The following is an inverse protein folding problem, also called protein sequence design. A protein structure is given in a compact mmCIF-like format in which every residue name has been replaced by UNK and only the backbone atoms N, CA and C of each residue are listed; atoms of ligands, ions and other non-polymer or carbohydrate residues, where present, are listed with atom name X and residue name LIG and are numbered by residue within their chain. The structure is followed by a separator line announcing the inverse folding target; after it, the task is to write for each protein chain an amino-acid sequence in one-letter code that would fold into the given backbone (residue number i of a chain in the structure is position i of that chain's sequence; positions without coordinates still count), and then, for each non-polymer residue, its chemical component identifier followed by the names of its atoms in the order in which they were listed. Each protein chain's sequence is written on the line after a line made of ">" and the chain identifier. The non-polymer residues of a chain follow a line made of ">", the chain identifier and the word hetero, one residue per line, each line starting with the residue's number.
data_IF_353972038366
#
_entry.id   IF_353972038366
#
_cell.length_a   1.000
_cell.length_b   1.000
_cell.length_c   1.000
_cell.angle_alpha   90.00
_cell.angle_beta   90.00
_cell.angle_gamma   90.00
#
_symmetry.space_group_name_H-M   'P 1'
#
loop_
_entity.id
_entity.type
_entity.pdbx_description
1 polymer ?
#
# COMPACT_ATOMS: atom_id res chain seq x y z
N UNK A 1 8.18 -4.12 17.53
CA UNK A 1 9.08 -4.19 16.18
C UNK A 1 8.22 -6.15 16.00
N UNK A 2 7.82 -6.47 15.27
CA UNK A 2 7.56 -7.93 15.05
C UNK A 2 8.79 -8.91 14.53
N UNK A 3 9.85 -8.11 13.76
CA UNK A 3 11.10 -8.47 13.33
C UNK A 3 11.73 -7.37 13.11
N UNK A 4 13.45 -7.46 13.11
CA UNK A 4 14.28 -6.28 13.64
C UNK A 4 15.41 -6.83 12.82
N UNK A 5 16.16 -5.65 12.45
CA UNK A 5 18.16 -5.79 12.32
C UNK A 5 18.28 -5.15 12.79
N UNK A 6 19.91 -4.96 12.37
CA UNK A 6 20.58 -3.75 12.97
C UNK A 6 20.38 -2.55 12.42
N UNK A 7 20.43 -2.43 11.18
CA UNK A 7 20.42 -1.39 10.39
C UNK A 7 18.81 -0.38 10.95
N UNK A 8 17.90 -1.52 11.23
CA UNK A 8 16.36 -0.63 11.56
C UNK A 8 16.52 0.00 13.21
N UNK A 9 17.24 -1.02 14.06
CA UNK A 9 17.67 -0.33 15.04
C UNK A 9 18.28 1.06 15.63
N UNK A 10 19.14 1.08 14.82
CA UNK A 10 20.43 2.06 14.31
C UNK A 10 19.48 3.44 14.14
N UNK A 11 19.02 3.05 13.31
CA UNK A 11 17.87 4.16 12.34
C UNK A 11 16.60 4.68 13.36
N UNK A 12 15.75 4.11 14.26
CA UNK A 12 15.60 4.35 14.89
C UNK A 12 16.16 5.19 16.08
N UNK A 13 16.91 4.15 16.91
CA UNK A 13 17.70 4.85 18.16
C UNK A 13 18.48 6.31 17.90
N UNK A 14 19.28 6.40 16.31
CA UNK A 14 20.24 7.44 15.96
C UNK A 14 19.16 9.11 16.08
N UNK A 15 18.06 8.84 15.62
CA UNK A 15 17.09 9.64 15.03
C UNK A 15 16.60 10.63 16.41
N UNK A 16 16.66 9.92 17.64
CA UNK A 16 16.15 10.53 18.74
C UNK A 16 16.33 11.83 19.16
N UNK A 17 17.74 12.61 18.71
CA UNK A 17 18.07 13.36 19.51
C UNK A 17 18.25 13.70 20.63
N UNK A 18 17.88 12.37 21.46
CA UNK A 18 18.06 12.80 23.20
C UNK A 18 19.12 11.58 23.44
N UNK A 19 19.47 12.27 24.70
CA UNK A 19 20.85 11.13 24.93
C UNK A 19 20.29 9.71 25.60
N UNK A 20 18.77 9.11 25.05
CA UNK A 20 18.26 7.93 25.76
C UNK A 20 18.73 7.07 25.17
N UNK A 21 19.58 6.88 23.75
CA UNK A 21 19.88 5.30 23.05
C UNK A 21 20.84 5.02 23.73
N UNK A 22 21.26 4.19 24.70
CA UNK A 22 22.44 3.73 25.35
C UNK A 22 23.55 4.36 24.16
N UNK A 23 24.77 3.94 25.23
CA UNK A 23 25.85 4.39 24.24
C UNK A 23 26.29 3.05 23.62
N UNK A 24 25.44 1.81 23.49
CA UNK A 24 25.95 0.35 22.30
C UNK A 24 25.19 0.93 21.45
N UNK A 25 26.14 0.87 20.19
CA UNK A 25 25.72 0.49 18.99
C UNK A 25 24.81 -1.28 18.90
N UNK A 26 23.72 -0.72 17.70
CA UNK A 26 22.59 -1.58 17.48
C UNK A 26 23.49 -2.90 17.34
N UNK A 27 24.54 -3.12 17.41
CA UNK A 27 25.28 -4.57 16.87
C UNK A 27 25.63 -4.98 18.32
N UNK A 28 26.56 -4.13 18.80
CA UNK A 28 26.69 -4.45 20.69
C UNK A 28 25.44 -4.81 21.64
N UNK A 29 23.92 -4.31 21.07
CA UNK A 29 22.99 -4.92 21.76
C UNK A 29 22.23 -5.97 21.64
N UNK A 30 22.77 -6.32 20.20
CA UNK A 30 22.48 -7.76 19.30
C UNK A 30 23.33 -8.67 19.76
N UNK A 31 24.62 -8.31 19.94
CA UNK A 31 25.70 -9.31 20.42
C UNK A 31 25.18 -9.57 21.89
N UNK A 32 24.84 -8.65 23.07
CA UNK A 32 24.78 -8.75 24.18
C UNK A 32 23.56 -9.69 24.63
N UNK A 33 22.14 -9.71 23.69
CA UNK A 33 20.81 -10.15 23.72
C UNK A 33 21.17 -11.67 23.34
N UNK A 34 22.36 -11.73 22.44
CA UNK A 34 22.60 -13.50 21.85
C UNK A 34 23.38 -13.97 23.08
N UNK A 35 24.38 -13.28 23.22
CA UNK A 35 25.23 -14.13 24.34
C UNK A 35 24.47 -14.38 25.57
N UNK A 36 23.44 -13.50 25.98
CA UNK A 36 22.84 -13.71 27.59
C UNK A 36 21.44 -14.67 26.96
N UNK A 37 21.44 -14.81 25.71
CA UNK A 37 20.20 -16.22 25.41
C UNK A 37 19.01 -15.49 25.28
N UNK A 38 18.84 -13.86 25.60
CA UNK A 38 17.80 -13.16 26.01
C UNK A 38 16.83 -12.95 25.05
N UNK A 39 15.76 -14.65 24.85
CA UNK A 39 14.55 -14.52 24.11
C UNK A 39 14.48 -13.93 22.88
N UNK A 40 15.61 -13.65 22.26
CA UNK A 40 15.62 -13.44 20.52
C UNK A 40 15.74 -15.07 20.10
N UNK A 41 15.23 -14.67 18.66
CA UNK A 41 15.12 -15.94 17.57
C UNK A 41 15.48 -15.55 16.24
N UNK A 42 16.61 -15.98 15.41
CA UNK A 42 16.92 -15.57 14.22
C UNK A 42 15.72 -16.15 13.58
N UNK A 43 15.47 -15.24 12.59
CA UNK A 43 14.80 -15.68 11.21
C UNK A 43 15.40 -16.00 9.98
N UNK A 44 16.49 -16.19 9.74
CA UNK A 44 17.07 -16.41 8.52
C UNK A 44 18.74 -16.92 9.18
N UNK A 45 19.43 -17.82 8.10
CA UNK A 45 20.30 -18.37 8.46
C UNK A 45 21.73 -17.55 8.21
N UNK A 46 21.47 -15.83 8.21
CA UNK A 46 22.48 -15.20 7.54
C UNK A 46 22.67 -14.22 9.12
N UNK A 47 21.73 -14.45 10.23
CA UNK A 47 21.11 -14.17 11.68
C UNK A 47 21.20 -12.39 11.24
N UNK A 48 20.82 -11.90 10.02
CA UNK A 48 20.05 -10.23 9.55
C UNK A 48 18.73 -10.42 10.33
N UNK A 49 18.07 -10.81 10.22
CA UNK A 49 16.61 -10.38 10.63
C UNK A 49 16.66 -11.69 12.30
N UNK A 50 16.24 -11.05 13.33
CA UNK A 50 15.95 -11.87 14.15
C UNK A 50 14.27 -10.97 15.09
N UNK A 51 13.30 -11.91 15.92
CA UNK A 51 12.47 -11.51 16.44
C UNK A 51 12.40 -11.92 18.13
N UNK A 52 11.53 -11.36 18.57
CA UNK A 52 11.59 -11.91 19.82
C UNK A 52 10.42 -12.80 20.16
N UNK A 53 11.17 -13.08 21.35
CA UNK A 53 10.04 -14.67 21.98
C UNK A 53 8.64 -13.81 22.32
N UNK A 54 7.36 -14.32 21.89
CA UNK A 54 6.00 -13.51 22.12
C UNK A 54 5.97 -12.70 23.75
N UNK A 55 6.09 -13.51 24.61
CA UNK A 55 6.41 -13.00 25.71
C UNK A 55 6.99 -11.92 25.91
N UNK A 56 8.33 -12.00 25.77
CA UNK A 56 9.25 -11.35 26.04
C UNK A 56 8.73 -9.55 25.56
N UNK A 57 8.85 -9.69 24.03
CA UNK A 57 8.13 -8.80 23.46
C UNK A 57 7.19 -8.30 23.75
N UNK A 58 5.99 -8.41 24.72
CA UNK A 58 5.16 -8.37 24.90
C UNK A 58 5.56 -7.41 26.41
N UNK A 59 6.32 -7.96 27.45
CA UNK A 59 6.73 -7.53 28.64
C UNK A 59 7.32 -6.33 27.98
N UNK A 60 8.25 -6.51 26.93
CA UNK A 60 9.22 -4.88 26.90
C UNK A 60 8.04 -3.90 26.27
N UNK A 61 6.59 -4.32 25.61
CA UNK A 61 6.60 -3.34 25.40
C UNK A 61 5.41 -2.46 26.45
N UNK A 62 5.21 -3.55 27.39
CA UNK A 62 4.30 -2.89 28.96
C UNK A 62 4.93 -2.12 29.04
N UNK A 63 6.44 -1.86 29.83
CA UNK A 63 7.52 -1.62 30.12
C UNK A 63 7.45 -0.23 29.16
N UNK A 64 8.14 -0.40 27.85
CA UNK A 64 7.51 0.63 26.98
C UNK A 64 6.65 1.85 27.17
N UNK A 65 5.04 1.35 27.34
CA UNK A 65 4.39 2.10 27.58
C UNK A 65 3.92 2.59 28.77
N UNK A 66 4.54 1.93 29.83
CA UNK A 66 4.92 2.46 31.46
C UNK A 66 5.45 4.01 31.57
N UNK A 67 7.40 3.92 31.00
CA UNK A 67 7.82 4.53 31.30
C UNK A 67 7.73 5.52 29.51
N UNK A 68 7.35 5.61 28.67
CA UNK A 68 7.04 6.65 27.75
C UNK A 68 5.72 7.19 27.47
N UNK A 69 5.47 8.41 26.75
CA UNK A 69 4.07 8.71 26.26
C UNK A 69 3.93 8.42 25.24
N UNK A 70 2.43 8.26 24.67
CA UNK A 70 1.86 8.01 23.39
C UNK A 70 2.33 8.41 22.44
N UNK A 71 2.99 9.90 22.30
CA UNK A 71 3.79 10.58 21.58
C UNK A 71 5.39 10.44 21.19
N UNK A 72 6.03 9.80 21.89
CA UNK A 72 7.51 8.93 21.87
C UNK A 72 7.00 7.76 21.36
N UNK A 73 6.08 6.94 21.43
CA UNK A 73 5.93 5.36 20.78
C UNK A 73 5.49 5.82 19.44
N UNK A 74 5.14 6.46 19.62
CA UNK A 74 4.30 7.22 18.04
C UNK A 74 5.03 7.22 16.86
N UNK A 75 6.39 8.20 17.61
CA UNK A 75 7.52 8.87 17.09
C UNK A 75 8.37 7.35 16.84
N UNK A 76 8.74 6.75 17.36
CA UNK A 76 9.30 5.12 17.04
C UNK A 76 8.70 4.58 16.02
N UNK A 77 7.53 4.64 15.78
CA UNK A 77 6.37 3.58 15.03
C UNK A 77 6.98 4.37 13.59
N UNK A 78 6.58 5.66 12.97
CA UNK A 78 7.08 6.71 12.35
C UNK A 78 8.54 6.38 11.22
N UNK A 79 9.75 6.40 12.63
CA UNK A 79 10.88 6.02 12.10
C UNK A 79 11.04 4.66 11.63
N UNK A 80 10.38 3.40 12.36
CA UNK A 80 10.23 2.26 11.67
C UNK A 80 9.71 2.26 10.43
N UNK A 81 8.08 3.22 10.57
CA UNK A 81 7.90 3.17 9.40
C UNK A 81 8.48 3.57 7.80
N UNK A 82 9.08 4.46 8.02
CA UNK A 82 10.04 5.00 6.94
C UNK A 82 11.23 3.97 6.63
N UNK A 83 12.02 3.82 7.61
CA UNK A 83 12.70 2.74 7.21
C UNK A 83 12.21 1.77 6.15
N UNK A 84 11.37 1.16 7.01
CA UNK A 84 10.73 -0.26 5.97
C UNK A 84 10.21 0.18 4.70
N UNK A 85 9.88 1.54 4.43
CA UNK A 85 9.13 2.24 3.50
C UNK A 85 10.88 2.29 2.46
N UNK A 86 11.98 2.56 2.83
CA UNK A 86 12.88 2.59 1.86
C UNK A 86 13.86 0.74 1.50
N UNK A 87 13.33 0.30 2.77
CA UNK A 87 13.53 -1.26 2.40
C UNK A 87 12.32 -1.81 1.40
N UNK A 88 11.34 -0.98 0.85
CA UNK A 88 10.42 -1.77 -0.45
C UNK A 88 9.45 -2.66 1.22
N UNK A 89 9.80 -2.69 2.02
CA UNK A 89 8.45 -3.62 3.15
C UNK A 89 7.36 -2.83 3.56
N UNK A 90 6.49 -2.97 2.49
CA UNK A 90 5.85 -2.18 2.52
C UNK A 90 4.33 -2.52 3.59
N UNK A 91 4.35 -3.49 3.55
CA UNK A 91 3.34 -4.28 4.88
C UNK A 91 3.97 -3.93 6.32
N UNK A 92 5.13 -3.99 6.49
CA UNK A 92 5.48 -3.71 8.10
C UNK A 92 5.56 -2.04 8.12
N UNK A 93 5.84 -1.37 7.14
CA UNK A 93 6.15 0.39 7.13
C UNK A 93 4.45 0.83 6.92
N UNK A 94 3.52 0.00 6.67
CA UNK A 94 2.02 -0.16 6.53
C UNK A 94 1.42 -0.01 8.41
N UNK A 95 1.92 -1.07 8.37
CA UNK A 95 1.50 -1.58 10.10
C UNK A 95 2.08 -0.63 11.24
N UNK A 96 3.43 -0.35 10.90
CA UNK A 96 4.20 1.13 11.98
C UNK A 96 3.34 2.09 11.27
N UNK A 97 2.89 2.75 10.74
CA UNK A 97 2.50 3.80 10.25
C UNK A 97 0.84 3.56 10.80
N UNK A 98 0.08 3.05 10.66
CA UNK A 98 -1.27 2.36 11.58
C UNK A 98 -1.11 3.02 12.94
N UNK A 99 0.09 1.86 13.42
CA UNK A 99 0.37 1.80 14.93
C UNK A 99 1.07 3.34 15.70
N UNK A 100 1.31 4.42 14.65
CA UNK A 100 1.77 5.24 14.90
C UNK A 100 0.56 6.31 15.08
N UNK A 101 -0.77 5.77 14.57
CA UNK A 101 -1.84 6.70 14.34
C UNK A 101 -2.23 7.64 13.36
N UNK A 102 -0.97 7.53 12.00
CA UNK A 102 -1.10 8.57 11.71
C UNK A 102 -2.04 8.19 9.48
N UNK A 103 -3.16 8.23 9.86
CA UNK A 103 -4.27 7.81 9.05
C UNK A 103 -3.80 8.10 7.24
N UNK A 104 -3.24 9.47 7.80
CA UNK A 104 -3.35 10.58 6.50
C UNK A 104 -1.67 9.60 5.53
N UNK A 105 -0.96 9.43 6.45
CA UNK A 105 0.47 8.99 5.75
C UNK A 105 -0.18 7.35 5.25
N UNK A 106 -0.86 6.65 6.39
CA UNK A 106 -1.11 5.38 5.60
C UNK A 106 -1.98 5.10 4.25
N UNK A 107 -2.32 6.09 3.84
CA UNK A 107 -3.27 6.88 3.17
C UNK A 107 -2.58 6.70 1.68
N UNK A 108 -1.60 7.78 1.81
CA UNK A 108 -0.86 8.27 0.93
C UNK A 108 0.41 6.84 0.61
N UNK A 109 0.53 5.97 1.27
CA UNK A 109 2.13 4.87 1.27
C UNK A 109 0.85 3.85 0.66
N UNK A 110 -0.48 3.56 0.42
CA UNK A 110 -1.10 2.70 -0.22
C UNK A 110 -1.31 3.04 -1.79
N UNK A 111 -1.67 4.30 -1.47
CA UNK A 111 -2.24 5.29 -2.78
C UNK A 111 -0.85 5.67 -3.73
N UNK A 112 0.43 5.58 -3.24
CA UNK A 112 1.69 5.78 -4.28
C UNK A 112 1.78 3.83 -4.80
N UNK A 113 2.09 3.34 -3.87
CA UNK A 113 2.58 1.96 -4.05
C UNK A 113 1.35 1.12 -5.02
N UNK A 114 0.08 1.60 -4.82
CA UNK A 114 -0.72 0.84 -5.86
C UNK A 114 -0.60 0.11 -7.10
N UNK A 115 -0.21 1.17 -7.81
CA UNK A 115 0.16 0.77 -9.28
C UNK A 115 1.07 -0.47 -9.09
N UNK A 116 1.86 -0.63 -8.78
CA UNK A 116 3.42 -1.60 -8.46
C UNK A 116 2.62 -2.92 -8.32
N UNK A 117 1.90 -3.16 -7.20
CA UNK A 117 1.01 -4.14 -6.68
C UNK A 117 -0.04 -4.18 -7.86
N UNK A 118 -0.71 -3.57 -8.07
CA UNK A 118 -1.93 -3.67 -9.27
C UNK A 118 -1.12 -4.76 -10.45
N UNK A 119 -0.06 -3.87 -10.96
CA UNK A 119 0.52 -4.81 -12.28
C UNK A 119 1.20 -6.06 -11.77
N UNK A 120 1.91 -6.39 -10.87
CA UNK A 120 2.59 -7.43 -9.99
C UNK A 120 1.11 -8.50 -9.76
N UNK A 121 -0.19 -8.12 -10.11
CA UNK A 121 -1.70 -8.57 -9.56
C UNK A 121 -1.11 -9.27 -8.26
N UNK A 122 -0.89 -8.52 -7.23
CA UNK A 122 -0.75 -8.71 -5.94
C UNK A 122 -2.11 -8.68 -5.30
N UNK A 123 -3.11 -9.27 -5.70
CA UNK A 123 -4.44 -9.13 -5.63
C UNK A 123 -4.76 -9.18 -3.89
N UNK A 124 -4.11 -9.71 -3.06
CA UNK A 124 -4.20 -10.40 -1.82
C UNK A 124 -3.75 -9.50 -0.75
N UNK A 125 -2.52 -8.91 -1.21
CA UNK A 125 -1.65 -8.01 -0.96
C UNK A 125 -2.73 -6.42 -0.60
N UNK A 126 -3.58 -6.13 -1.62
CA UNK A 126 -3.83 -4.96 -1.72
C UNK A 126 -5.41 -4.92 -1.31
N UNK A 127 -5.97 -6.31 -1.01
CA UNK A 127 -7.10 -6.41 0.10
C UNK A 127 -6.39 -6.50 1.23
N UNK A 128 -5.37 -7.34 1.55
CA UNK A 128 -4.90 -6.52 3.10
C UNK A 128 -4.75 -5.28 3.33
N UNK A 129 -3.99 -4.10 2.86
CA UNK A 129 -3.78 -2.66 2.37
C UNK A 129 -5.18 -2.17 3.46
N UNK A 130 -6.09 -2.47 2.27
CA UNK A 130 -7.03 -1.56 2.52
C UNK A 130 -7.78 -2.32 3.28
N UNK A 131 -7.59 -3.33 4.23
CA UNK A 131 -8.35 -4.54 5.16
C UNK A 131 -7.74 -3.32 6.82
N UNK A 132 -7.01 -3.01 6.42
CA UNK A 132 -6.30 -2.05 7.58
C UNK A 132 -6.76 -0.92 8.05
N UNK A 133 -7.35 -0.16 6.45
CA UNK A 133 -7.80 0.87 6.63
C UNK A 133 -9.09 1.64 6.81
N UNK A 134 -9.60 2.35 7.84
CA UNK A 134 -11.25 2.60 7.98
C UNK A 134 -12.30 2.39 6.86
N UNK A 135 -13.30 2.06 6.72
CA UNK A 135 -14.11 2.11 5.51
C UNK A 135 -14.60 3.72 5.66
N UNK A 136 -14.58 4.56 6.43
CA UNK A 136 -14.83 6.24 6.16
C UNK A 136 -13.58 6.80 5.15
N UNK A 137 -12.53 6.18 6.07
CA UNK A 137 -11.20 6.82 5.11
C UNK A 137 -11.17 6.37 3.47
N UNK A 138 -11.43 5.19 3.39
CA UNK A 138 -11.69 4.12 1.87
C UNK A 138 -12.54 5.19 1.19
N UNK A 139 -13.86 5.30 1.53
CA UNK A 139 -14.74 5.74 1.25
C UNK A 139 -14.50 7.27 0.62
N UNK A 140 -13.21 7.73 1.36
CA UNK A 140 -13.11 9.59 1.13
C UNK A 140 -11.93 9.77 -0.07
N UNK A 141 -11.22 8.61 -0.23
CA UNK A 141 -10.01 8.44 -1.27
C UNK A 141 -10.53 8.01 -2.47
N UNK A 142 -10.48 8.32 -3.81
CA UNK A 142 -10.58 7.88 -4.94
C UNK A 142 -9.47 6.95 -5.38
N UNK A 143 -8.27 7.32 -5.16
CA UNK A 143 -7.37 6.00 -5.42
C UNK A 143 -7.51 4.66 -4.43
N UNK A 144 -7.88 4.94 -3.73
CA UNK A 144 -8.06 3.55 -2.55
C UNK A 144 -9.75 2.72 -3.32
N UNK A 145 -10.99 3.77 -3.60
CA UNK A 145 -11.87 3.12 -4.46
C UNK A 145 -11.46 2.83 -5.62
N UNK A 146 -10.65 3.01 -6.70
CA UNK A 146 -9.92 2.58 -7.54
C UNK A 146 -9.32 0.84 -7.16
N UNK A 147 -8.50 0.75 -5.82
CA UNK A 147 -7.93 -0.40 -6.12
C UNK A 147 -8.59 -1.33 -5.33
N UNK A 148 -9.95 -1.25 -5.12
CA UNK A 148 -11.33 -1.66 -4.64
C UNK A 148 -11.81 -2.20 -5.68
N UNK A 149 -12.02 -1.14 -6.60
CA UNK A 149 -12.80 -1.56 -7.66
C UNK A 149 -12.05 -3.10 -8.54
N UNK A 150 -10.67 -2.50 -8.58
CA UNK A 150 -9.82 -3.76 -9.20
C UNK A 150 -9.98 -5.10 -8.79
N UNK A 151 -9.66 -4.94 -7.50
CA UNK A 151 -10.02 -6.23 -6.67
C UNK A 151 -11.29 -6.80 -6.98
N UNK A 152 -12.49 -6.36 -6.89
CA UNK A 152 -13.78 -6.43 -7.13
C UNK A 152 -13.74 -7.42 -8.09
N UNK A 153 -13.40 -7.02 -9.53
CA UNK A 153 -13.37 -6.88 -10.91
C UNK A 153 -12.50 -8.43 -10.90
N UNK A 154 -11.08 -8.19 -10.49
CA UNK A 154 -10.21 -9.63 -10.97
C UNK A 154 -9.83 -10.48 -10.22
N UNK A 155 -10.00 -9.74 -8.73
CA UNK A 155 -10.28 -11.66 -7.57
C UNK A 155 -11.29 -12.05 -6.80
N UNK A 156 -12.66 -11.11 -7.05
CA UNK A 156 -14.17 -11.00 -6.40
C UNK A 156 -14.79 -11.65 -7.62
N UNK A 157 -14.54 -11.53 -8.78
CA UNK A 157 -15.62 -11.53 -10.13
C UNK A 157 -16.80 -10.65 -10.12
N UNK A 158 -16.70 -9.87 -9.38
CA UNK A 158 -17.98 -9.19 -9.01
C UNK A 158 -18.46 -8.16 -10.09
N UNK A 159 -18.36 -8.08 -11.27
CA UNK A 159 -18.27 -6.83 -12.33
C UNK A 159 -19.46 -6.53 -11.96
N UNK A 160 -20.99 -6.73 -11.87
CA UNK A 160 -21.97 -6.00 -11.96
C UNK A 160 -21.98 -4.76 -10.88
N UNK A 161 -21.67 -4.80 -9.32
CA UNK A 161 -21.16 -4.61 -8.01
C UNK A 161 -20.78 -3.26 -8.47
N UNK A 162 -19.67 -2.60 -9.51
CA UNK A 162 -18.48 -2.07 -9.22
C UNK A 162 -19.09 -0.81 -10.29
N UNK A 163 -20.06 -0.73 -11.27
CA UNK A 163 -20.48 0.41 -12.03
C UNK A 163 -21.09 1.44 -11.17
N UNK A 164 -21.29 1.47 -9.71
CA UNK A 164 -22.06 2.22 -8.97
C UNK A 164 -21.00 2.73 -7.81
N UNK A 165 -19.99 2.13 -7.82
CA UNK A 165 -18.45 2.56 -7.08
C UNK A 165 -17.59 3.48 -8.42
N UNK A 166 -17.97 2.83 -9.51
CA UNK A 166 -16.99 3.54 -9.99
C UNK A 166 -18.13 5.74 -10.64
N UNK A 167 -19.55 5.11 -10.31
CA UNK A 167 -20.46 6.56 -10.27
C UNK A 167 -19.59 7.13 -9.12
N UNK A 168 -19.34 6.99 -8.08
CA UNK A 168 -19.09 7.75 -7.02
C UNK A 168 -17.22 8.36 -7.18
N UNK A 169 -16.86 7.53 -7.45
CA UNK A 169 -15.29 7.92 -7.79
C UNK A 169 -15.11 9.01 -9.05
N UNK A 170 -15.82 8.57 -9.96
CA UNK A 170 -15.92 9.97 -10.95
C UNK A 170 -16.98 11.36 -10.10
N UNK A 171 -18.19 11.55 -9.15
CA UNK A 171 -18.52 12.35 -8.88
C UNK A 171 -17.44 13.05 -7.93
N UNK A 172 -16.70 12.17 -6.92
CA UNK A 172 -16.36 12.83 -6.37
C UNK A 172 -14.96 13.47 -6.91
N UNK A 173 -14.03 12.87 -8.21
CA UNK A 173 -13.33 13.69 -9.03
C UNK A 173 -13.60 15.25 -9.46
N UNK A 174 -14.74 15.32 -9.42
CA UNK A 174 -15.25 16.40 -10.24
C UNK A 174 -14.55 16.98 -11.58
N UNK A 175 -14.69 18.06 -11.35
CA UNK A 175 -13.90 18.49 -12.81
C UNK A 175 -12.35 19.31 -12.22
N UNK A 176 -12.59 19.56 -11.31
CA UNK A 176 -10.78 19.86 -10.61
C UNK A 176 -9.15 19.44 -11.96
N UNK A 177 -8.96 20.49 -11.58
CA UNK A 177 -6.94 20.47 -12.49
C UNK A 177 -6.50 19.57 -11.23
N UNK A 178 -5.91 18.48 -12.20
CA UNK A 178 -4.53 17.75 -11.36
C UNK A 178 -4.93 16.16 -11.13
N UNK A 179 -6.50 15.81 -11.34
CA UNK A 179 -7.05 14.80 -11.06
C UNK A 179 -7.56 14.31 -12.27
N UNK A 180 -6.74 14.09 -13.64
CA UNK A 180 -6.70 14.06 -15.14
C UNK A 180 -6.43 12.39 -15.24
N UNK A 181 -5.25 12.12 -14.30
CA UNK A 181 -4.80 10.78 -14.05
C UNK A 181 -6.12 9.62 -13.22
N UNK A 182 -6.32 10.13 -12.17
CA UNK A 182 -7.48 9.47 -11.55
C UNK A 182 -8.48 8.95 -12.67
N UNK A 183 -9.31 9.64 -12.99
CA UNK A 183 -10.08 9.74 -14.45
C UNK A 183 -9.92 9.14 -15.52
N UNK A 184 -8.96 8.90 -15.92
CA UNK A 184 -8.28 7.77 -16.85
C UNK A 184 -7.84 6.16 -16.34
N UNK A 185 -7.75 6.57 -15.29
CA UNK A 185 -7.70 5.25 -14.47
C UNK A 185 -9.40 4.70 -14.21
N UNK A 186 -10.32 5.55 -13.99
CA UNK A 186 -11.47 5.14 -13.44
C UNK A 186 -12.83 4.80 -14.82
N UNK A 187 -12.01 5.61 -16.10
CA UNK A 187 -12.69 5.14 -17.48
C UNK A 187 -11.95 3.63 -17.83
N UNK A 188 -10.77 4.17 -17.62
CA UNK A 188 -10.07 2.30 -18.52
C UNK A 188 -10.77 1.10 -17.62
N UNK A 189 -10.68 1.63 -16.15
CA UNK A 189 -11.84 0.44 -15.47
C UNK A 189 -13.31 0.24 -15.94
N UNK A 190 -13.54 1.47 -16.33
CA UNK A 190 -15.06 1.41 -16.77
C UNK A 190 -15.22 0.45 -18.26
N UNK A 191 -14.10 0.74 -19.40
CA UNK A 191 -14.39 0.28 -20.36
C UNK A 191 -13.81 -0.95 -20.23
N UNK A 192 -12.82 -1.72 -19.53
CA UNK A 192 -12.80 -2.80 -19.30
C UNK A 192 -14.06 -3.62 -18.69
N UNK A 193 -14.67 -3.57 -17.86
CA UNK A 193 -15.92 -3.68 -17.08
C UNK A 193 -17.03 -4.07 -18.44
N UNK A 194 -16.67 -2.93 -19.47
CA UNK A 194 -18.08 -3.25 -20.67
C UNK A 194 -17.25 -3.87 -21.38
N UNK A 195 -16.38 -3.86 -21.78
CA UNK A 195 -15.56 -5.38 -22.80
C UNK A 195 -16.22 -6.25 -22.09
N UNK A 196 -15.99 -7.23 -20.36
CA UNK A 196 -16.22 -7.88 -19.74
C UNK A 196 -17.30 -8.17 -20.35
N UNK A 197 -18.55 -7.05 -20.05
CA UNK A 197 -19.93 -7.75 -20.57
C UNK A 197 -20.76 -7.92 -21.53
N UNK A 198 -19.63 -7.70 -22.80
CA UNK A 198 -19.78 -7.90 -24.01
C UNK A 198 -19.90 -6.54 -24.90
N UNK A 199 -20.03 -5.51 -24.08
CA UNK A 199 -20.53 -4.21 -24.85
C UNK A 199 -19.28 -3.29 -25.12
N UNK A 200 -19.03 -3.77 -26.83
CA UNK A 200 -17.69 -2.94 -27.74
C UNK A 200 -17.74 -1.63 -27.55
N UNK A 201 -19.33 -1.31 -27.92
CA UNK A 201 -19.25 0.12 -28.19
C UNK A 201 -19.04 0.87 -26.80
N UNK A 202 -19.82 0.68 -25.49
CA UNK A 202 -19.24 1.33 -24.52
C UNK A 202 -17.65 0.99 -24.07
N UNK A 203 -17.25 0.24 -24.04
CA UNK A 203 -15.90 -0.02 -23.89
C UNK A 203 -14.59 0.55 -24.86
N UNK A 204 -15.14 0.87 -25.84
CA UNK A 204 -14.40 2.08 -26.79
C UNK A 204 -14.54 3.67 -26.52
N UNK A 205 -15.83 3.88 -26.22
CA UNK A 205 -16.19 4.98 -25.82
C UNK A 205 -15.06 5.71 -24.64
N UNK A 206 -15.17 4.54 -23.37
CA UNK A 206 -14.41 4.90 -22.23
C UNK A 206 -13.09 4.38 -22.32
N UNK A 207 -13.03 3.89 -22.86
CA UNK A 207 -10.83 3.72 -23.32
C UNK A 207 -10.84 5.10 -24.03
N UNK A 208 -11.33 5.11 -24.81
CA UNK A 208 -10.82 6.28 -25.83
C UNK A 208 -10.68 7.36 -24.52
N UNK A 209 -11.96 7.46 -23.60
CA UNK A 209 -11.35 9.04 -23.23
C UNK A 209 -10.00 8.32 -21.85
N UNK A 210 -10.03 7.28 -21.67
CA UNK A 210 -8.91 7.14 -21.00
C UNK A 210 -7.83 6.86 -21.13
N UNK A 211 -7.31 6.85 -22.38
CA UNK A 211 -6.49 7.00 -23.44
C UNK A 211 -5.77 8.80 -23.53
N UNK A 212 -6.82 9.97 -23.44
CA UNK A 212 -6.97 11.31 -23.49
C UNK A 212 -6.10 11.49 -21.98
N UNK A 213 -6.59 10.85 -21.06
CA UNK A 213 -6.33 11.44 -19.60
C UNK A 213 -5.04 10.93 -19.39
N UNK A 214 -4.47 9.38 -19.71
CA UNK A 214 -3.70 8.95 -18.66
C UNK A 214 -2.16 9.62 -19.37
N UNK A 215 -1.56 10.00 -18.60
CA UNK A 215 0.23 10.29 -18.81
C UNK A 215 0.69 8.87 -19.96
N UNK A 216 1.30 9.77 -21.00
CA UNK A 216 2.42 8.47 -21.48
C UNK A 216 3.44 8.34 -20.80
N UNK A 217 3.95 8.99 -19.63
CA UNK A 217 4.55 8.39 -18.80
C UNK A 217 4.37 7.00 -17.97
N UNK A 218 3.07 6.88 -17.95
CA UNK A 218 2.09 5.64 -17.69
C UNK A 218 2.27 4.46 -18.14
N UNK A 219 3.13 4.12 -18.78
CA UNK A 219 3.23 2.68 -19.92
C UNK A 219 2.44 1.61 -20.09
N UNK A 220 2.73 1.57 -18.23
CA UNK A 220 1.57 -0.11 -18.50
C UNK A 220 0.58 -0.11 -18.11
N UNK A 221 0.18 1.00 -17.74
CA UNK A 221 -1.09 1.25 -17.04
C UNK A 221 -2.05 1.57 -18.99
N UNK A 222 -1.06 2.61 -19.45
CA UNK A 222 -1.81 3.05 -20.83
C UNK A 222 -1.87 1.32 -22.14
N UNK A 223 -0.75 0.52 -22.19
CA UNK A 223 -0.54 -0.31 -22.91
C UNK A 223 -1.56 -1.50 -22.61
N UNK A 224 -2.37 -1.35 -21.30
CA UNK A 224 -3.24 -2.55 -21.13
C UNK A 224 -4.43 -1.66 -21.81
N UNK A 225 -4.88 -0.10 -21.68
CA UNK A 225 -6.07 0.53 -21.89
C UNK A 225 -5.61 0.65 -23.38
N UNK A 226 -4.58 0.73 -24.07
CA UNK A 226 -4.50 0.20 -25.78
C UNK A 226 -4.84 -1.47 -26.01
N UNK A 227 -4.72 -2.27 -25.00
CA UNK A 227 -4.87 -3.81 -25.00
C UNK A 227 -6.67 -3.77 -25.33
N UNK A 228 -7.41 -3.51 -24.04
CA UNK A 228 -8.45 -3.39 -24.33
C UNK A 228 -9.10 -2.73 -25.48
N UNK A 229 -8.46 -1.49 -25.77
CA UNK A 229 -9.19 -0.58 -27.10
C UNK A 229 -9.17 -2.02 -28.34
N UNK A 230 -8.19 -2.69 -28.70
CA UNK A 230 -7.99 -3.50 -29.70
C UNK A 230 -9.22 -4.21 -29.71
N UNK A 231 -9.33 -5.35 -28.21
CA UNK A 231 -10.20 -6.10 -27.97
C UNK A 231 -11.57 -5.83 -28.29
N UNK A 232 -11.93 -4.47 -27.77
CA UNK A 232 -13.25 -4.09 -28.26
C UNK A 232 -13.65 -3.54 -29.58
N UNK A 233 -12.48 -3.37 -30.47
CA UNK A 233 -12.76 -2.67 -31.74
C UNK A 233 -12.67 -3.82 -32.54
N UNK A 234 -12.32 -5.45 -32.14
CA UNK A 234 -12.42 -6.45 -32.63
C UNK A 234 -13.47 -7.22 -32.54
N UNK A 235 -14.47 -6.80 -31.08
CA UNK A 235 -15.73 -7.18 -31.00
C UNK A 235 -16.61 -6.48 -32.03
N UNK A 236 -16.72 -5.11 -32.14
CA UNK A 236 -16.91 -4.57 -32.67
C UNK A 236 -17.07 -4.50 -34.17
N UNK A 237 -16.38 -5.31 -34.76
CA UNK A 237 -15.95 -5.68 -36.32
C UNK A 237 -15.05 -4.64 -37.10
N UNK A 238 -14.55 -3.39 -36.05
CA UNK A 238 -13.42 -2.52 -36.31
C UNK A 238 -12.40 -3.09 -36.77
N UNK A 239 -11.86 -3.59 -37.60
CA UNK A 239 -10.71 -4.47 -38.17
C UNK A 239 -9.63 -3.44 -39.14
N UNK A 240 -8.98 -2.93 -39.16
CA UNK A 240 -7.76 -2.17 -40.14
C UNK A 240 -6.82 -3.04 -40.47
#
# INVERSE_FOLDING_TARGET
>A
LDRFCEELLDNICVSSGQKECPEYTASAFLEELQRNNLFIIPLDSGRKWFRYHHLFRDLLFDELRHTHDQDFISALHLRASQWYEIEELLDESLTHTLAAGDMTRAVVLVARNRHAALDAEQWHTLEIWLSHLPEEVIQQHAELLIVRVWIAVNYHFRIESVLPLLDNIESMLGDEPGVEQLRGEAAAIRGYIYWLMGNGAESLHHIGMALEWIPESHVDFRSNAELIFSMASQMMGLQE
#
